data_IF_443259581573
#
_entry.id   IF_443259581573
#
_cell.length_a   1.000
_cell.length_b   1.000
_cell.length_c   1.000
_cell.angle_alpha   90.00
_cell.angle_beta   90.00
_cell.angle_gamma   90.00
#
_symmetry.space_group_name_H-M   'P 1'
#
loop_
_entity.id
_entity.type
_entity.pdbx_description
1 polymer ?
#
# COMPACT_ATOMS: atom_id res chain seq x y z
N UNK A 1 -1.88 -18.27 -16.15
CA UNK A 1 -2.27 -16.80 -16.12
C UNK A 1 -1.67 -15.90 -16.66
N UNK A 2 -1.86 -14.75 -16.98
CA UNK A 2 -0.90 -13.14 -17.27
C UNK A 2 -1.11 -12.26 -16.14
N UNK A 3 0.30 -11.50 -15.67
CA UNK A 3 0.04 -10.81 -14.97
C UNK A 3 0.52 -9.45 -15.50
N UNK A 4 0.12 -8.47 -15.26
CA UNK A 4 0.65 -7.21 -16.26
C UNK A 4 1.42 -6.71 -14.86
N UNK A 5 2.66 -6.42 -15.03
CA UNK A 5 3.49 -5.48 -14.05
C UNK A 5 3.58 -4.28 -14.31
N UNK A 6 3.67 -3.21 -13.13
CA UNK A 6 4.52 -2.52 -13.91
C UNK A 6 6.32 -2.04 -13.37
N UNK A 7 7.10 -2.07 -14.02
CA UNK A 7 8.89 -2.08 -13.43
C UNK A 7 8.93 -1.19 -13.63
N UNK A 8 10.32 -0.82 -12.70
CA UNK A 8 11.39 0.37 -12.75
C UNK A 8 12.49 0.03 -13.53
N UNK A 9 12.12 0.54 -15.12
CA UNK A 9 13.04 0.55 -16.01
C UNK A 9 14.56 1.47 -15.33
N UNK A 10 14.03 2.83 -15.46
CA UNK A 10 15.06 3.51 -15.32
C UNK A 10 15.24 4.23 -14.05
N UNK A 11 15.97 4.69 -13.37
CA UNK A 11 15.94 5.69 -12.79
C UNK A 11 15.54 6.83 -12.79
N UNK A 12 14.82 7.73 -12.18
CA UNK A 12 14.28 9.46 -12.63
C UNK A 12 15.32 10.23 -12.26
N UNK A 13 15.92 11.59 -13.07
CA UNK A 13 16.21 12.35 -12.68
C UNK A 13 15.06 13.68 -12.51
N UNK A 14 14.65 14.03 -11.24
CA UNK A 14 13.36 14.82 -11.30
C UNK A 14 11.98 14.32 -11.14
N UNK A 15 10.81 14.49 -11.67
CA UNK A 15 10.29 13.84 -11.56
C UNK A 15 9.97 12.28 -12.98
N UNK A 16 9.30 11.20 -12.45
CA UNK A 16 9.25 9.73 -12.97
C UNK A 16 8.86 10.55 -14.67
N UNK A 17 9.08 10.29 -15.52
CA UNK A 17 8.54 9.97 -17.23
C UNK A 17 8.24 8.97 -17.65
N UNK A 18 7.78 8.58 -19.21
CA UNK A 18 7.56 7.45 -19.45
C UNK A 18 8.82 6.27 -19.92
N UNK A 19 10.14 7.03 -19.57
CA UNK A 19 11.26 5.99 -19.81
C UNK A 19 11.94 5.19 -18.36
N UNK A 20 10.98 6.06 -17.15
CA UNK A 20 10.93 5.45 -15.76
C UNK A 20 10.36 4.35 -15.88
N UNK A 21 9.64 3.71 -16.17
CA UNK A 21 8.68 2.67 -16.29
C UNK A 21 8.72 1.86 -17.71
N UNK A 22 8.67 0.45 -17.52
CA UNK A 22 7.76 -0.28 -18.59
C UNK A 22 6.81 -1.60 -18.27
N UNK A 23 5.70 -1.57 -18.75
CA UNK A 23 4.81 -2.61 -19.11
C UNK A 23 5.27 -3.48 -18.69
N UNK A 24 5.30 -4.59 -17.84
CA UNK A 24 5.45 -6.23 -18.48
C UNK A 24 4.64 -6.85 -18.29
N UNK A 25 4.67 -8.59 -18.99
CA UNK A 25 3.69 -9.30 -18.69
C UNK A 25 4.07 -10.89 -18.37
N UNK A 26 4.37 -10.61 -17.33
CA UNK A 26 5.22 -11.92 -16.72
C UNK A 26 3.98 -13.15 -16.62
N UNK A 27 4.64 -14.81 -16.89
CA UNK A 27 3.19 -15.73 -16.58
C UNK A 27 3.34 -15.78 -15.13
N UNK A 28 2.16 -16.36 -14.65
CA UNK A 28 2.10 -16.75 -13.25
C UNK A 28 2.62 -18.53 -13.54
N UNK A 29 3.57 -18.52 -12.60
CA UNK A 29 3.63 -20.31 -12.00
C UNK A 29 2.50 -20.89 -11.54
N UNK A 30 2.52 -22.03 -11.60
CA UNK A 30 1.74 -22.88 -11.00
C UNK A 30 2.17 -22.37 -9.12
N UNK A 31 1.30 -22.69 -8.30
CA UNK A 31 1.49 -22.46 -6.90
C UNK A 31 1.80 -23.83 -6.09
N UNK A 32 2.92 -23.08 -5.38
CA UNK A 32 3.37 -24.47 -4.73
C UNK A 32 2.82 -24.35 -3.37
N UNK A 33 3.26 -25.78 -2.60
CA UNK A 33 3.01 -25.79 -1.58
C UNK A 33 2.47 -24.66 -0.16
N UNK A 34 1.57 -24.47 0.26
CA UNK A 34 1.65 -23.16 0.94
C UNK A 34 1.25 -21.59 0.42
N UNK A 35 1.09 -22.16 -1.09
CA UNK A 35 1.20 -20.40 -1.60
C UNK A 35 -0.49 -19.98 -2.00
N UNK A 36 -0.54 -18.44 -1.74
CA UNK A 36 -1.98 -17.97 -2.04
C UNK A 36 -1.42 -17.18 -3.43
N UNK A 37 -2.62 -17.01 -4.51
CA UNK A 37 -2.41 -16.19 -5.46
C UNK A 37 -3.91 -15.21 -5.10
N UNK A 38 -3.21 -13.56 -5.14
CA UNK A 38 -3.93 -12.87 -5.16
C UNK A 38 -3.82 -11.75 -6.36
N UNK A 39 -5.69 -11.31 -5.73
CA UNK A 39 -6.28 -10.78 -7.17
C UNK A 39 -5.83 -9.00 -7.06
N UNK A 40 -4.97 -8.65 -7.17
CA UNK A 40 -5.10 -7.19 -6.73
C UNK A 40 -6.47 -6.31 -7.68
N UNK A 41 -7.41 -5.44 -6.56
CA UNK A 41 -8.13 -4.43 -7.09
C UNK A 41 -7.77 -2.95 -6.96
N UNK A 42 -7.10 -2.69 -5.59
CA UNK A 42 -6.78 -1.54 -5.98
C UNK A 42 -5.00 -1.48 -5.56
N UNK A 43 -4.02 -0.31 -5.78
CA UNK A 43 -3.11 -0.34 -5.15
C UNK A 43 -3.27 1.17 -4.35
N UNK A 44 -2.36 1.69 -3.73
CA UNK A 44 -1.75 2.25 -3.39
C UNK A 44 -0.88 3.97 -4.31
N UNK A 45 -0.72 4.58 -4.45
CA UNK A 45 0.11 5.43 -5.10
C UNK A 45 0.46 6.60 -3.80
N UNK A 46 1.90 6.77 -3.76
CA UNK A 46 2.57 6.88 -2.29
C UNK A 46 3.67 8.45 -2.52
N UNK A 47 3.62 9.44 -1.99
CA UNK A 47 4.62 10.30 -2.50
C UNK A 47 6.11 9.87 -2.37
N UNK A 48 6.62 8.57 -1.41
CA UNK A 48 7.12 7.56 -0.86
C UNK A 48 7.76 6.89 -1.94
N UNK A 49 7.39 6.70 -2.61
CA UNK A 49 7.48 5.63 -4.44
C UNK A 49 8.35 6.48 -4.63
N UNK A 50 8.42 7.78 -5.23
CA UNK A 50 9.77 8.90 -5.61
C UNK A 50 10.87 8.70 -4.88
N UNK A 51 11.03 8.28 -4.10
CA UNK A 51 11.97 8.11 -3.10
C UNK A 51 12.47 6.76 -3.12
N UNK A 52 12.11 5.92 -3.22
CA UNK A 52 12.36 4.59 -3.45
C UNK A 52 12.67 3.88 -4.87
N UNK A 53 12.61 5.22 -6.02
CA UNK A 53 13.46 4.90 -7.14
C UNK A 53 15.14 5.18 -7.29
N UNK A 54 15.13 6.18 -6.65
CA UNK A 54 16.50 6.55 -5.99
C UNK A 54 18.03 5.26 -5.25
N UNK A 55 18.98 5.56 -6.02
CA UNK A 55 20.05 4.76 -5.15
C UNK A 55 20.51 5.16 -4.26
N UNK A 56 19.71 5.45 -3.42
CA UNK A 56 20.51 6.01 -2.00
C UNK A 56 20.41 5.26 -1.19
N UNK A 57 21.03 5.46 0.34
CA UNK A 57 20.73 4.86 1.68
C UNK A 57 19.13 5.94 2.12
N UNK A 58 18.36 4.74 2.58
CA UNK A 58 17.04 5.33 3.14
C UNK A 58 16.62 4.15 4.40
N UNK A 59 15.84 4.45 4.54
CA UNK A 59 14.60 3.89 6.32
C UNK A 59 14.37 2.24 4.90
N UNK A 60 14.31 2.17 4.14
CA UNK A 60 13.94 0.92 3.35
C UNK A 60 14.84 0.73 1.80
N UNK A 61 15.20 -0.40 1.55
CA UNK A 61 16.25 -0.69 0.68
C UNK A 61 15.35 -0.13 -0.86
N UNK A 62 16.12 0.57 -1.52
CA UNK A 62 15.52 1.45 -2.81
C UNK A 62 15.28 -0.20 -3.72
N UNK A 63 14.28 0.15 -4.77
CA UNK A 63 13.59 -0.92 -5.63
C UNK A 63 14.81 -1.26 -6.94
N UNK A 64 14.77 -2.17 -6.99
CA UNK A 64 15.65 -2.83 -8.08
C UNK A 64 15.36 -2.57 -9.36
N UNK A 65 16.26 -1.93 -10.70
CA UNK A 65 15.73 -2.12 -12.08
C UNK A 65 15.50 -3.24 -12.29
N UNK A 66 14.45 -3.37 -12.82
CA UNK A 66 13.72 -4.88 -13.66
C UNK A 66 12.99 -4.93 -12.41
N UNK A 67 12.83 -4.75 -11.57
CA UNK A 67 11.44 -5.17 -10.94
C UNK A 67 10.30 -4.26 -10.35
N UNK A 68 9.60 -5.12 -9.74
CA UNK A 68 7.70 -4.36 -10.29
C UNK A 68 8.09 -3.02 -8.82
N UNK A 69 7.17 -2.13 -9.60
CA UNK A 69 6.95 -1.07 -8.29
C UNK A 69 6.66 -1.50 -6.83
N UNK A 70 7.02 -1.41 -6.00
CA UNK A 70 6.55 -1.30 -5.05
C UNK A 70 5.33 -0.60 -4.24
N UNK A 71 4.13 -0.85 -3.82
CA UNK A 71 3.19 -0.55 -3.66
C UNK A 71 1.92 -1.19 -2.57
N UNK A 72 1.38 -0.35 -1.70
CA UNK A 72 0.65 -1.03 -1.16
C UNK A 72 -0.20 -1.59 -1.79
N UNK A 73 -1.08 -2.58 -1.72
CA UNK A 73 -2.40 -3.18 -2.81
C UNK A 73 -2.79 -3.53 -1.79
N UNK A 74 -4.25 -4.48 -2.09
CA UNK A 74 -5.35 -4.52 -1.43
C UNK A 74 -6.64 -5.30 -2.87
N UNK A 75 -6.94 -6.29 -2.33
CA UNK A 75 -7.74 -7.77 -3.08
C UNK A 75 -8.17 -8.58 -2.59
N UNK A 76 -8.09 -9.69 -2.97
CA UNK A 76 -9.08 -11.32 -2.83
C UNK A 76 -8.02 -12.50 -3.16
N UNK A 77 -8.12 -13.13 -2.25
CA UNK A 77 -7.24 -14.51 -2.38
C UNK A 77 -8.20 -15.36 -3.42
N UNK A 78 -7.44 -15.33 -4.75
CA UNK A 78 -8.46 -15.99 -5.84
C UNK A 78 -8.04 -17.73 -5.85
N UNK A 79 -6.69 -17.98 -5.47
CA UNK A 79 -6.06 -19.48 -5.03
C UNK A 79 -5.54 -19.59 -4.13
N UNK A 80 -6.01 -20.79 -3.38
CA UNK A 80 -5.00 -21.02 -2.29
C UNK A 80 -4.57 -22.65 -2.15
N UNK A 81 -2.94 -22.72 -2.23
CA UNK A 81 -2.60 -24.02 -2.18
C UNK A 81 -2.13 -24.72 -0.77
N UNK A 82 -3.25 -25.07 0.17
CA UNK A 82 -3.00 -25.44 1.48
C UNK A 82 -2.12 -24.47 2.49
N UNK A 83 -2.54 -23.53 1.93
CA UNK A 83 -2.42 -22.27 2.85
C UNK A 83 -2.81 -22.52 4.07
N UNK A 84 -2.68 -22.21 5.31
CA UNK A 84 -3.87 -22.74 6.57
C UNK A 84 -4.10 -20.84 6.88
N UNK A 85 -3.93 -19.72 6.72
CA UNK A 85 -4.66 -18.91 6.92
C UNK A 85 -5.24 -18.15 6.37
N UNK A 86 -5.74 -18.68 5.23
CA UNK A 86 -6.23 -17.68 4.30
C UNK A 86 -7.05 -18.82 3.72
N UNK A 87 -8.45 -17.94 2.80
CA UNK A 87 -9.64 -18.94 2.59
C UNK A 87 -9.61 -17.93 0.88
N UNK A 88 -9.93 -18.90 -0.13
CA UNK A 88 -10.44 -18.33 -1.55
C UNK A 88 -11.73 -17.45 -0.90
N UNK A 89 -10.99 -16.17 -0.99
CA UNK A 89 -12.44 -14.67 -1.29
C UNK A 89 -12.08 -13.85 -0.08
N UNK A 90 -10.80 -14.27 0.59
CA UNK A 90 -10.64 -13.48 1.88
C UNK A 90 -9.97 -11.63 0.70
N UNK A 91 -10.27 -10.89 1.33
CA UNK A 91 -9.89 -10.07 1.36
C UNK A 91 -8.74 -9.87 2.34
N UNK A 92 -8.02 -9.23 1.22
CA UNK A 92 -5.90 -9.12 1.74
C UNK A 92 -5.43 -8.02 1.64
N UNK A 93 -4.72 -7.94 2.36
CA UNK A 93 -3.94 -6.11 2.19
C UNK A 93 -2.30 -6.15 2.02
N UNK A 94 -1.26 -6.09 1.59
CA UNK A 94 0.05 -5.97 1.66
C UNK A 94 1.10 -4.68 0.80
N UNK A 95 2.01 -5.29 0.37
CA UNK A 95 3.11 -4.73 -0.40
C UNK A 95 3.20 -5.20 -1.25
N UNK A 96 2.00 -5.56 -2.10
CA UNK A 96 1.55 -6.32 -3.51
C UNK A 96 2.65 -5.61 -4.80
N UNK A 97 2.58 -4.27 -4.65
CA UNK A 97 3.16 -3.46 -6.11
C UNK A 97 2.43 -3.22 -7.40
N UNK A 98 2.68 -2.90 -8.18
CA UNK A 98 1.96 -2.11 -9.01
C UNK A 98 1.70 -3.70 -10.16
N UNK A 99 0.72 -4.22 -9.73
CA UNK A 99 0.63 -5.46 -10.77
C UNK A 99 -1.09 -6.45 -10.47
N UNK A 100 -1.20 -6.54 -11.66
CA UNK A 100 -2.44 -7.59 -11.63
C UNK A 100 -2.31 -8.60 -10.30
N UNK A 101 -1.22 -9.41 -10.16
CA UNK A 101 -1.58 -10.49 -9.52
C UNK A 101 -0.07 -10.84 -8.18
N UNK A 102 -0.33 -11.08 -7.12
CA UNK A 102 0.54 -11.60 -6.38
C UNK A 102 0.55 -12.87 -6.19
N UNK A 103 1.71 -13.95 -6.35
CA UNK A 103 2.18 -14.84 -5.50
C UNK A 103 2.58 -15.03 -4.15
N UNK A 104 2.25 -15.85 -2.98
CA UNK A 104 2.57 -15.29 -1.94
C UNK A 104 2.48 -16.74 -1.10
N UNK A 105 3.63 -17.04 -0.08
CA UNK A 105 3.47 -17.31 1.15
C UNK A 105 2.30 -16.91 2.44
N UNK A 106 1.93 -15.84 1.90
CA UNK A 106 1.14 -14.94 2.92
C UNK A 106 1.65 -14.80 4.34
N UNK A 107 3.07 -14.92 4.60
CA UNK A 107 3.46 -13.73 5.40
C UNK A 107 3.47 -12.83 5.73
N UNK A 108 3.29 -12.06 4.25
CA UNK A 108 3.37 -10.10 4.77
C UNK A 108 2.03 -9.84 4.01
N UNK A 109 1.07 -10.85 4.35
CA UNK A 109 -0.45 -10.39 4.39
C UNK A 109 -1.22 -10.48 4.79
N UNK A 110 -1.89 -9.65 5.52
CA UNK A 110 -3.46 -9.32 6.37
C UNK A 110 -4.64 -9.23 6.22
N UNK A 111 -5.47 -10.59 6.82
CA UNK A 111 -6.93 -10.10 6.49
C UNK A 111 -7.50 -9.06 6.70
N UNK A 112 -8.77 -8.50 5.94
CA UNK A 112 -9.42 -7.21 6.36
C UNK A 112 -10.82 -7.44 6.38
N UNK A 113 -11.82 -6.96 6.85
CA UNK A 113 -12.84 -6.92 6.86
C UNK A 113 -13.64 -5.87 5.72
N UNK A 114 -13.89 -6.29 4.45
CA UNK A 114 -14.61 -5.38 3.47
C UNK A 114 -15.96 -5.64 3.70
N UNK A 115 -16.54 -5.96 4.96
CA UNK A 115 -17.83 -5.84 5.21
C UNK A 115 -18.22 -4.41 6.17
N UNK A 116 -16.83 -4.41 6.76
CA UNK A 116 -16.93 -3.37 7.49
C UNK A 116 -16.75 -1.84 6.67
N UNK A 117 -15.27 -1.83 5.91
CA UNK A 117 -15.65 -0.89 5.15
C UNK A 117 -15.33 -1.20 3.52
N UNK A 118 -15.16 0.00 2.31
CA UNK A 118 -14.86 -0.57 1.24
C UNK A 118 -13.32 -0.99 1.22
N UNK A 119 -12.98 -1.92 0.48
CA UNK A 119 -11.26 -1.71 0.09
C UNK A 119 -10.17 -1.16 0.52
N UNK A 120 -10.87 -0.17 -0.28
CA UNK A 120 -10.13 1.17 -0.91
C UNK A 120 -9.32 2.08 0.36
N UNK A 121 -10.50 2.05 2.03
CA UNK A 121 -10.20 2.26 3.13
C UNK A 121 -9.31 1.95 3.55
N UNK A 122 -8.95 0.62 3.94
CA UNK A 122 -7.68 -0.23 4.25
C UNK A 122 -6.09 0.21 3.84
N UNK A 123 -6.29 1.19 2.44
CA UNK A 123 -5.21 1.32 2.00
C UNK A 123 -5.20 2.92 2.41
N UNK A 124 -5.86 3.64 2.85
CA UNK A 124 -6.08 5.04 3.44
C UNK A 124 -6.42 5.36 4.61
N UNK A 125 -7.61 5.72 5.45
CA UNK A 125 -8.12 5.89 6.55
C UNK A 125 -7.38 4.49 7.91
N UNK A 126 -8.25 3.48 7.25
CA UNK A 126 -7.79 1.89 7.86
C UNK A 126 -6.39 1.82 7.60
N UNK A 127 -5.89 2.02 6.88
CA UNK A 127 -4.25 1.61 6.95
C UNK A 127 -3.29 2.82 7.38
N UNK A 128 -2.15 2.72 6.56
CA UNK A 128 -0.84 3.79 6.91
C UNK A 128 -1.61 5.06 7.27
N UNK A 129 -2.08 6.09 6.27
CA UNK A 129 -2.77 7.15 6.61
C UNK A 129 -3.05 7.46 7.66
N UNK A 130 -4.17 6.50 7.70
CA UNK A 130 -4.74 7.05 9.20
C UNK A 130 -4.31 6.55 10.38
N UNK A 131 -3.30 5.73 10.62
CA UNK A 131 -2.45 5.62 11.41
C UNK A 131 -1.58 6.53 11.81
N UNK A 132 -0.82 6.99 10.82
CA UNK A 132 0.32 8.26 10.45
C UNK A 132 -0.42 9.32 11.36
N UNK A 133 -1.70 9.48 10.74
CA UNK A 133 -2.59 10.68 11.27
C UNK A 133 -3.07 10.72 13.16
N UNK A 134 -3.62 9.28 13.09
CA UNK A 134 -4.07 9.02 14.59
C UNK A 134 -2.89 9.10 15.59
N UNK A 135 -1.74 8.50 15.74
CA UNK A 135 -0.60 8.51 16.06
C UNK A 135 -0.04 10.29 16.20
N UNK A 136 0.14 10.63 14.98
CA UNK A 136 1.00 11.98 15.32
C UNK A 136 0.00 12.60 15.80
N UNK A 137 -1.28 12.98 15.59
CA UNK A 137 -1.59 14.19 16.35
C UNK A 137 -2.15 13.67 18.05
N UNK A 138 -2.53 12.16 18.08
CA UNK A 138 -2.71 11.76 19.92
C UNK A 138 -1.38 11.90 20.52
N UNK A 139 -0.61 10.45 20.01
CA UNK A 139 0.32 10.31 20.44
C UNK A 139 1.33 11.43 20.66
N UNK A 140 2.01 12.11 19.65
CA UNK A 140 3.12 12.83 19.42
C UNK A 140 2.73 14.07 19.54
N UNK A 141 1.42 14.73 18.98
CA UNK A 141 1.32 16.33 19.20
C UNK A 141 0.59 16.38 20.30
N UNK A 142 0.07 15.23 20.56
CA UNK A 142 -0.55 15.36 21.80
C UNK A 142 -1.32 16.64 22.92
N UNK A 143 -2.40 16.72 21.46
CA UNK A 143 -3.16 17.62 21.43
C UNK A 143 -4.36 17.83 22.68
N UNK A 144 -4.73 19.07 23.18
CA UNK A 144 -5.66 19.15 24.28
C UNK A 144 -6.68 20.27 24.24
N UNK A 145 -7.55 19.83 24.77
CA UNK A 145 -8.57 20.75 24.92
C UNK A 145 -8.24 22.04 24.75
N UNK A 146 -8.98 23.03 24.49
CA UNK A 146 -8.62 24.37 23.97
C UNK A 146 -7.15 24.84 22.99
N UNK A 147 -6.76 23.59 22.51
CA UNK A 147 -5.64 23.80 21.39
C UNK A 147 -6.23 24.09 20.05
N UNK A 148 -5.42 24.83 19.11
CA UNK A 148 -5.81 25.44 17.57
C UNK A 148 -4.65 24.63 16.63
N UNK A 149 -5.59 23.75 16.63
CA UNK A 149 -5.38 22.86 15.27
C UNK A 149 -4.40 23.07 13.85
N UNK A 150 -3.40 23.65 13.28
CA UNK A 150 -2.76 24.07 12.42
C UNK A 150 -2.62 22.68 11.51
N UNK A 151 -3.30 22.38 9.97
CA UNK A 151 -2.66 21.10 9.59
C UNK A 151 -2.31 21.77 8.48
N UNK A 152 -0.94 21.47 8.06
CA UNK A 152 -0.23 21.42 6.53
C UNK A 152 -0.60 20.14 5.97
N UNK A 153 -1.14 20.90 4.65
CA UNK A 153 -1.50 19.48 3.58
C UNK A 153 -2.67 19.08 4.03
N UNK A 154 -3.57 19.92 4.16
CA UNK A 154 -5.11 19.66 4.77
C UNK A 154 -5.85 18.64 3.80
N UNK A 155 -5.64 18.73 2.87
CA UNK A 155 -6.14 18.07 1.43
C UNK A 155 -5.44 17.11 1.27
N UNK A 156 -4.41 16.53 1.43
CA UNK A 156 -3.59 15.02 1.59
C UNK A 156 -4.21 14.19 2.34
N UNK A 157 -3.58 12.58 2.42
CA UNK A 157 -4.39 11.92 2.94
C UNK A 157 -4.40 11.55 4.25
N UNK A 158 -3.04 12.09 4.65
CA UNK A 158 -2.62 12.15 6.35
C UNK A 158 -3.25 13.02 7.18
N UNK A 159 -3.03 14.82 5.74
CA UNK A 159 -3.75 15.92 7.10
C UNK A 159 -5.14 15.97 6.66
N UNK A 160 -6.04 15.58 6.01
CA UNK A 160 -7.62 15.22 5.75
C UNK A 160 -8.13 14.63 7.17
N UNK A 161 -7.33 13.56 7.36
CA UNK A 161 -7.71 12.78 8.25
C UNK A 161 -7.21 13.15 9.55
N UNK A 162 -6.06 14.00 9.80
CA UNK A 162 -5.83 15.17 11.62
C UNK A 162 -6.72 15.41 11.50
N UNK A 163 -7.15 16.42 10.70
CA UNK A 163 -8.41 17.46 10.67
C UNK A 163 -9.42 16.73 11.24
N UNK A 164 -10.09 15.84 10.75
CA UNK A 164 -11.10 15.58 11.21
C UNK A 164 -11.12 14.98 12.47
N UNK A 165 -9.73 14.16 13.00
CA UNK A 165 -9.83 13.34 14.34
C UNK A 165 -9.90 14.73 15.38
N UNK A 166 -9.34 15.93 14.85
CA UNK A 166 -8.84 17.18 16.01
C UNK A 166 -10.63 17.17 16.13
N UNK A 167 -11.43 17.52 15.15
CA UNK A 167 -13.20 17.60 14.87
C UNK A 167 -13.51 16.87 16.13
N UNK A 168 -13.53 15.78 16.00
CA UNK A 168 -14.17 14.62 16.31
C UNK A 168 -13.76 14.59 17.75
N UNK A 169 -12.44 15.21 18.39
CA UNK A 169 -12.50 15.31 20.06
C UNK A 169 -12.40 16.54 20.18
N UNK A 170 -13.03 17.54 19.67
CA UNK A 170 -13.99 18.62 20.16
C UNK A 170 -12.16 20.00 19.95
N UNK A 171 -11.27 19.63 18.81
CA UNK A 171 -10.31 20.78 19.05
C UNK A 171 -10.43 21.51 17.72
#
# INVERSE_FOLDING_TARGET
MKNKQIILKNRPKGFPDENTWAIETATIPELEEGEILIEHHYVSLDPAMRGWMNDTKSYIPPIELGHVMRAGAIGKVIKNNNNPKFEIGDCVTSWGGVQQYSLSNGEAWYKVDDTLAPMPMYLGTLGMPGMTAYFGILEVGKIKEGDIVLVSGAAGAVGSIVGQIAKLKGY
#
